data_IF_233387873146
#
_entry.id   IF_233387873146
#
_cell.length_a   1.000
_cell.length_b   1.000
_cell.length_c   1.000
_cell.angle_alpha   90.00
_cell.angle_beta   90.00
_cell.angle_gamma   90.00
#
_symmetry.space_group_name_H-M   'P 1'
#
loop_
_entity.id
_entity.type
_entity.pdbx_description
1 polymer ?
#
# COMPACT_ATOMS: atom_id res chain seq x y z
N UNK A 1 -1.15 -7.72 30.42
CA UNK A 1 -0.31 -6.68 30.81
C UNK A 1 -1.39 -6.26 31.64
N UNK A 2 -2.99 -6.66 31.88
CA UNK A 2 -3.84 -5.29 32.61
C UNK A 2 -3.81 -3.93 32.25
N UNK A 3 -2.98 -3.61 31.36
CA UNK A 3 -3.26 -2.27 30.77
C UNK A 3 -4.88 -1.78 30.09
N UNK A 4 -5.18 -0.80 30.38
CA UNK A 4 -6.55 -0.09 29.52
C UNK A 4 -5.96 1.02 28.37
N UNK A 5 -5.99 0.26 27.21
CA UNK A 5 -6.09 1.48 25.98
C UNK A 5 -7.45 2.10 26.28
N UNK A 6 -7.07 3.37 25.60
CA UNK A 6 -8.09 4.36 25.25
C UNK A 6 -7.82 4.81 24.04
N UNK A 7 -8.90 4.15 22.29
CA UNK A 7 -8.03 4.07 21.24
C UNK A 7 -8.80 5.57 20.79
N UNK A 8 -8.37 6.96 20.17
CA UNK A 8 -8.50 7.83 19.69
C UNK A 8 -8.43 7.33 17.87
N UNK A 9 -9.92 6.89 17.38
CA UNK A 9 -9.97 6.99 15.63
C UNK A 9 -9.92 8.45 15.19
N UNK A 10 -9.07 8.49 14.41
CA UNK A 10 -8.87 9.56 13.29
C UNK A 10 -8.84 9.35 12.15
N UNK A 11 -9.91 9.94 11.08
CA UNK A 11 -9.88 10.16 9.66
C UNK A 11 -8.67 9.81 9.44
N UNK A 12 -8.84 9.28 8.11
CA UNK A 12 -7.36 8.75 7.60
C UNK A 12 -6.74 9.84 6.72
N UNK A 13 -7.27 10.96 6.38
CA UNK A 13 -6.69 12.21 5.43
C UNK A 13 -5.84 12.90 6.57
N UNK A 14 -6.79 12.82 8.09
CA UNK A 14 -6.10 14.04 8.81
C UNK A 14 -5.12 13.25 9.76
N UNK A 15 -4.41 11.67 10.25
CA UNK A 15 -3.97 11.05 10.92
C UNK A 15 -2.52 12.30 10.97
N UNK A 16 -1.93 11.93 9.98
CA UNK A 16 -0.42 12.62 9.99
C UNK A 16 -0.68 13.87 10.27
N UNK A 17 -1.60 14.90 10.46
CA UNK A 17 -1.09 15.95 10.68
C UNK A 17 -1.43 16.33 12.13
N UNK A 18 -2.32 15.60 12.80
CA UNK A 18 -2.59 15.53 14.33
C UNK A 18 -2.38 15.03 15.15
N UNK A 19 -1.32 13.80 14.26
CA UNK A 19 -0.51 13.13 14.97
C UNK A 19 1.01 14.21 15.15
N UNK A 20 1.37 14.37 14.04
CA UNK A 20 2.63 15.82 14.36
C UNK A 20 2.22 16.71 14.81
N UNK A 21 1.06 17.17 14.88
CA UNK A 21 0.61 18.49 15.46
C UNK A 21 0.88 18.06 17.43
N UNK A 22 0.78 16.86 17.56
CA UNK A 22 0.94 16.55 19.19
C UNK A 22 2.24 16.32 19.28
N UNK A 23 3.34 15.48 18.62
CA UNK A 23 4.22 15.07 19.16
C UNK A 23 5.41 16.85 18.91
N UNK A 24 5.10 17.27 17.93
CA UNK A 24 5.83 19.09 17.80
C UNK A 24 5.51 20.02 19.02
N UNK A 25 3.78 20.05 19.40
CA UNK A 25 3.40 20.84 20.39
C UNK A 25 4.10 20.35 21.63
N UNK A 26 4.24 18.71 21.75
CA UNK A 26 4.64 18.15 23.38
C UNK A 26 3.77 18.12 23.66
N UNK A 27 1.80 17.99 23.50
CA UNK A 27 0.92 18.29 23.74
C UNK A 27 0.24 16.77 24.91
N UNK A 28 1.38 15.51 23.87
CA UNK A 28 1.43 13.93 24.74
C UNK A 28 -0.31 13.57 24.95
N UNK A 29 -1.09 14.04 24.05
CA UNK A 29 -2.20 13.47 23.67
C UNK A 29 -2.26 11.74 23.40
N UNK A 30 -1.03 11.16 22.94
CA UNK A 30 -0.89 9.92 22.11
C UNK A 30 0.04 9.34 23.16
N UNK A 31 -0.14 8.41 23.52
CA UNK A 31 1.15 7.41 24.16
C UNK A 31 1.96 6.30 23.36
N UNK A 32 0.95 5.85 22.52
CA UNK A 32 1.40 5.57 20.94
C UNK A 32 0.67 5.91 20.31
N UNK A 33 1.00 5.85 19.00
CA UNK A 33 0.75 5.81 17.35
C UNK A 33 0.68 4.73 16.36
N UNK A 34 -0.47 4.62 15.69
CA UNK A 34 -0.17 3.69 14.40
C UNK A 34 -0.22 4.56 13.29
N UNK A 35 1.18 4.87 12.39
CA UNK A 35 1.39 5.47 11.52
C UNK A 35 1.79 4.64 10.18
N UNK A 36 2.23 5.68 9.41
CA UNK A 36 2.82 5.08 8.32
C UNK A 36 4.29 5.46 8.42
N UNK A 37 4.93 4.24 7.90
CA UNK A 37 6.18 4.12 7.62
C UNK A 37 6.80 5.33 6.51
N UNK A 38 6.07 5.75 5.80
CA UNK A 38 6.62 7.68 4.80
C UNK A 38 7.17 8.04 5.51
N UNK A 39 6.28 8.28 7.14
CA UNK A 39 6.52 9.49 8.17
C UNK A 39 7.35 9.35 9.33
N UNK A 40 8.16 8.05 9.00
CA UNK A 40 8.95 7.21 10.00
C UNK A 40 10.40 8.29 10.39
N UNK A 41 11.17 9.10 8.99
CA UNK A 41 11.89 9.57 9.21
C UNK A 41 12.28 10.85 9.55
N UNK A 42 10.89 11.92 9.60
CA UNK A 42 10.19 12.87 9.78
C UNK A 42 9.95 12.96 11.78
N UNK A 43 9.42 11.87 11.85
CA UNK A 43 9.23 11.48 13.52
C UNK A 43 10.71 11.32 14.65
N UNK A 44 11.29 10.19 13.41
CA UNK A 44 12.64 10.26 14.03
C UNK A 44 13.87 11.66 13.79
N UNK A 45 14.31 12.24 13.30
CA UNK A 45 14.61 13.51 13.05
C UNK A 45 14.24 14.63 14.12
N UNK A 46 12.60 14.71 14.35
CA UNK A 46 12.29 15.15 15.32
C UNK A 46 12.86 14.99 16.84
N UNK A 47 12.77 13.30 17.07
CA UNK A 47 13.37 13.01 17.97
C UNK A 47 12.39 12.35 18.98
N UNK A 48 10.89 12.52 17.89
CA UNK A 48 9.67 12.08 18.03
C UNK A 48 9.00 10.77 18.83
N UNK A 49 10.17 9.71 17.73
CA UNK A 49 10.09 8.95 18.66
C UNK A 49 11.05 8.03 18.57
N UNK A 50 11.34 6.72 19.66
CA UNK A 50 12.16 6.12 20.05
C UNK A 50 12.70 4.58 19.65
N UNK A 51 13.76 4.43 19.63
CA UNK A 51 14.23 3.13 19.13
C UNK A 51 13.39 1.79 20.34
N UNK A 52 13.05 0.75 19.25
CA UNK A 52 12.39 -0.14 20.49
C UNK A 52 13.58 -1.66 20.40
N UNK A 53 14.40 -1.51 19.97
CA UNK A 53 15.32 -2.56 20.06
C UNK A 53 15.52 -2.98 21.69
N UNK A 54 15.73 -2.08 22.70
CA UNK A 54 15.95 -2.64 24.17
C UNK A 54 15.06 -3.06 24.75
N UNK A 55 13.73 -2.84 24.04
CA UNK A 55 12.29 -3.36 24.42
C UNK A 55 12.29 -4.84 24.00
N UNK A 56 12.16 -5.45 22.52
CA UNK A 56 12.58 -6.32 22.10
C UNK A 56 13.39 -7.21 22.93
N UNK A 57 14.76 -7.07 23.09
CA UNK A 57 15.63 -7.62 24.17
C UNK A 57 15.33 -7.70 25.68
N UNK A 58 14.45 -7.09 26.09
CA UNK A 58 13.57 -7.18 27.61
C UNK A 58 13.32 -8.51 27.67
N UNK A 59 12.76 -9.27 28.35
CA UNK A 59 12.31 -10.75 28.36
C UNK A 59 10.83 -10.40 28.79
N UNK A 60 10.72 -9.11 29.80
CA UNK A 60 9.47 -8.67 30.34
C UNK A 60 8.25 -8.11 29.53
N UNK A 61 8.82 -8.21 28.18
CA UNK A 61 8.25 -7.38 26.93
C UNK A 61 7.80 -8.54 26.03
N UNK A 62 6.29 -8.36 25.19
CA UNK A 62 6.43 -9.36 24.74
C UNK A 62 7.25 -9.81 23.74
N UNK A 63 7.25 -11.29 23.37
CA UNK A 63 8.51 -11.79 21.92
C UNK A 63 7.82 -11.20 21.11
N UNK A 64 8.78 -10.46 19.47
CA UNK A 64 8.53 -10.25 18.77
C UNK A 64 10.13 -10.69 17.75
N UNK A 65 9.41 -11.32 16.73
CA UNK A 65 10.68 -11.65 15.96
C UNK A 65 10.69 -10.91 14.51
N UNK A 66 11.29 -10.02 13.72
CA UNK A 66 11.73 -9.15 13.01
C UNK A 66 11.46 -10.08 11.95
N UNK A 67 11.97 -11.09 11.56
CA UNK A 67 12.36 -12.45 10.59
C UNK A 67 10.72 -12.59 10.46
N UNK A 68 9.75 -12.98 11.46
CA UNK A 68 8.35 -13.18 10.98
C UNK A 68 7.81 -12.08 9.88
N UNK A 69 8.25 -11.16 9.73
CA UNK A 69 8.03 -9.90 8.73
C UNK A 69 8.58 -9.96 7.35
N UNK A 70 7.91 -9.94 6.42
CA UNK A 70 8.59 -10.54 4.70
C UNK A 70 9.34 -9.17 4.66
N UNK A 71 10.64 -9.38 4.09
CA UNK A 71 12.01 -8.93 3.82
C UNK A 71 11.65 -7.29 3.57
N UNK A 72 10.38 -7.07 2.57
CA UNK A 72 10.51 -5.52 2.10
C UNK A 72 9.35 -4.66 3.39
N UNK A 73 8.53 -5.36 3.53
CA UNK A 73 7.95 -4.42 5.12
C UNK A 73 8.78 -4.68 6.36
N UNK A 74 9.79 -5.67 6.17
CA UNK A 74 10.80 -5.22 7.55
C UNK A 74 11.40 -3.67 7.36
N UNK A 75 11.91 -3.67 6.56
CA UNK A 75 13.23 -2.17 5.62
C UNK A 75 12.22 -1.54 6.43
N UNK A 76 10.96 -1.52 6.16
CA UNK A 76 10.31 -0.36 6.46
C UNK A 76 10.26 0.49 7.93
N UNK A 77 10.52 -1.19 8.82
CA UNK A 77 10.31 -0.73 10.20
C UNK A 77 11.77 -0.50 11.31
N UNK A 78 12.64 0.28 10.16
CA UNK A 78 13.97 -0.01 10.53
C UNK A 78 14.12 1.71 10.18
N UNK A 79 15.23 2.36 10.69
CA UNK A 79 16.04 2.81 10.30
C UNK A 79 17.11 3.21 10.89
N UNK A 80 18.69 3.46 10.14
CA UNK A 80 19.98 3.65 10.67
C UNK A 80 20.12 2.15 11.12
N UNK A 81 19.59 0.83 10.91
CA UNK A 81 19.69 -0.23 11.54
C UNK A 81 19.25 -0.16 12.70
N UNK A 82 17.89 0.24 13.21
CA UNK A 82 17.39 0.03 14.77
C UNK A 82 16.17 0.23 14.17
N UNK A 83 15.25 -0.52 14.92
CA UNK A 83 13.89 -0.66 14.94
C UNK A 83 13.09 0.38 15.60
N UNK A 84 11.81 0.53 14.97
CA UNK A 84 11.11 2.10 15.84
C UNK A 84 9.34 1.62 15.70
N UNK A 85 9.46 0.83 15.38
CA UNK A 85 7.74 0.05 15.30
C UNK A 85 8.07 -1.67 15.25
N UNK A 86 6.87 -2.07 15.41
CA UNK A 86 6.41 -3.39 14.91
C UNK A 86 5.42 -3.29 13.78
N UNK A 87 5.26 -4.11 12.35
CA UNK A 87 4.16 -3.91 11.79
C UNK A 87 2.78 -3.92 12.49
N UNK A 88 1.59 -2.99 12.06
CA UNK A 88 0.37 -2.94 12.40
C UNK A 88 -0.21 -3.84 11.22
N UNK A 89 0.16 -3.44 9.68
CA UNK A 89 -0.41 -4.92 8.78
C UNK A 89 1.41 -4.72 7.57
N UNK A 90 0.58 -5.77 6.80
CA UNK A 90 1.47 -5.45 5.91
C UNK A 90 0.89 -5.60 4.19
N UNK A 91 0.50 -4.50 3.98
CA UNK A 91 -0.11 -4.67 2.75
C UNK A 91 0.55 -4.65 0.96
N UNK A 92 0.09 -5.38 0.55
CA UNK A 92 1.02 -5.41 -0.84
C UNK A 92 0.19 -5.49 -2.24
N UNK A 93 0.71 -5.13 -2.74
CA UNK A 93 0.19 -4.47 -4.38
C UNK A 93 -0.11 -6.12 -5.28
N UNK A 94 -1.72 -6.06 -5.20
CA UNK A 94 -2.13 -7.39 -6.53
C UNK A 94 -2.81 -6.94 -7.54
N UNK A 95 -2.83 -7.10 -8.10
CA UNK A 95 -3.23 -7.12 -9.18
C UNK A 95 -4.57 -8.08 -9.80
N UNK A 96 -6.02 -7.97 -9.46
CA UNK A 96 -7.23 -8.52 -9.63
C UNK A 96 -7.36 -8.27 -11.33
N UNK A 97 -7.84 -9.31 -11.97
CA UNK A 97 -7.85 -9.78 -13.66
C UNK A 97 -8.77 -10.58 -13.49
N UNK A 98 -9.72 -10.46 -14.81
CA UNK A 98 -10.84 -11.13 -14.90
C UNK A 98 -10.36 -12.08 -15.94
N UNK A 99 -10.19 -13.07 -15.39
CA UNK A 99 -9.77 -14.52 -16.16
C UNK A 99 -11.25 -14.96 -17.21
N UNK A 100 -12.54 -14.83 -16.77
CA UNK A 100 -13.18 -15.41 -17.92
C UNK A 100 -13.34 -14.32 -19.30
N UNK A 101 -12.75 -12.92 -19.13
CA UNK A 101 -12.57 -11.78 -20.31
C UNK A 101 -11.56 -12.13 -20.74
N UNK A 102 -10.31 -11.96 -20.01
CA UNK A 102 -9.07 -12.30 -20.66
C UNK A 102 -8.88 -13.23 -21.59
N UNK A 103 -9.55 -14.40 -20.69
CA UNK A 103 -8.97 -15.67 -21.52
C UNK A 103 -10.37 -16.16 -22.60
N UNK A 104 -11.06 -14.73 -22.95
CA UNK A 104 -12.32 -15.49 -24.08
C UNK A 104 -11.49 -15.51 -25.38
N UNK A 105 -11.82 -16.55 -26.37
CA UNK A 105 -11.24 -16.76 -27.51
C UNK A 105 -10.90 -15.39 -28.72
N UNK A 106 -12.75 -14.96 -28.64
CA UNK A 106 -12.86 -14.08 -29.39
C UNK A 106 -12.41 -12.50 -28.93
N UNK A 107 -12.38 -12.29 -27.90
CA UNK A 107 -11.42 -11.59 -27.64
C UNK A 107 -9.80 -11.38 -27.11
N UNK A 108 -9.37 -12.60 -27.86
CA UNK A 108 -8.29 -13.12 -27.74
C UNK A 108 -7.87 -12.90 -29.37
N UNK A 109 -8.81 -13.59 -30.33
CA UNK A 109 -8.98 -13.30 -31.95
C UNK A 109 -8.43 -11.30 -31.76
N UNK A 110 -9.44 -10.94 -31.27
CA UNK A 110 -9.35 -9.42 -31.74
C UNK A 110 -8.41 -8.45 -31.14
N UNK A 111 -7.72 -9.24 -30.20
CA UNK A 111 -6.64 -8.53 -29.31
C UNK A 111 -5.26 -8.77 -30.33
N UNK A 112 -5.31 -9.97 -30.58
CA UNK A 112 -4.13 -10.58 -31.64
C UNK A 112 -4.08 -9.70 -32.98
N UNK A 113 -5.47 -9.11 -33.61
CA UNK A 113 -5.55 -8.77 -34.60
C UNK A 113 -5.19 -7.12 -34.77
N UNK A 114 -5.28 -6.33 -33.51
CA UNK A 114 -4.83 -5.07 -32.93
C UNK A 114 -3.64 -4.91 -32.56
N UNK A 115 -3.17 -5.80 -32.33
CA UNK A 115 -1.98 -5.59 -31.02
C UNK A 115 -0.48 -6.43 -31.91
N UNK A 116 -1.22 -7.41 -32.15
CA UNK A 116 -0.15 -8.35 -33.04
C UNK A 116 0.42 -9.03 -32.12
N UNK A 117 0.03 -9.83 -31.24
CA UNK A 117 0.56 -10.79 -30.16
C UNK A 117 -0.56 -11.10 -29.50
N UNK A 118 -0.68 -12.10 -28.75
CA UNK A 118 -2.20 -12.94 -28.05
C UNK A 118 -2.35 -12.44 -26.68
N UNK A 119 -3.44 -11.61 -26.44
CA UNK A 119 -3.49 -11.31 -25.00
C UNK A 119 -3.27 -11.77 -24.00
N UNK A 120 -2.09 -10.99 -22.94
CA UNK A 120 -1.60 -11.77 -21.67
C UNK A 120 -2.94 -12.08 -20.84
N UNK A 121 -2.68 -13.02 -20.10
CA UNK A 121 -3.66 -13.78 -18.76
C UNK A 121 -2.53 -14.19 -18.07
N UNK A 122 -2.67 -13.61 -16.69
CA UNK A 122 -2.13 -12.02 -16.20
C UNK A 122 -1.12 -11.43 -17.48
N UNK A 123 -1.73 -10.20 -17.65
CA UNK A 123 -0.44 -9.10 -18.36
C UNK A 123 0.89 -9.42 -17.38
N UNK A 124 1.92 -9.27 -17.62
CA UNK A 124 3.24 -9.33 -16.99
C UNK A 124 4.36 -8.01 -17.50
N UNK A 125 4.17 -7.07 -17.99
CA UNK A 125 4.75 -6.04 -18.44
C UNK A 125 3.58 -4.87 -18.06
N UNK A 126 3.84 -3.47 -17.82
CA UNK A 126 3.43 -2.17 -18.02
C UNK A 126 2.79 -2.15 -19.37
N UNK A 127 3.71 -2.32 -20.48
CA UNK A 127 3.35 -1.92 -21.72
C UNK A 127 1.74 -2.94 -22.23
N UNK A 128 1.91 -4.54 -22.11
CA UNK A 128 0.83 -5.39 -21.82
C UNK A 128 -0.19 -4.94 -20.90
N UNK A 129 -0.37 -4.37 -19.81
CA UNK A 129 -1.46 -4.28 -19.34
C UNK A 129 -1.94 -2.87 -19.44
N UNK A 130 -1.12 -2.01 -20.34
CA UNK A 130 -1.93 -0.61 -21.15
C UNK A 130 -2.58 -1.44 -21.96
N UNK A 131 -1.99 -2.02 -23.09
CA UNK A 131 -2.47 -2.34 -24.09
C UNK A 131 -3.38 -3.17 -24.09
N UNK A 132 -3.77 -4.44 -22.84
CA UNK A 132 -5.56 -4.66 -22.03
C UNK A 132 -6.10 -3.81 -21.50
N UNK A 133 -5.82 -2.87 -21.03
CA UNK A 133 -6.62 -1.88 -20.68
C UNK A 133 -6.79 -1.17 -21.47
N UNK A 134 -6.39 -0.82 -22.70
CA UNK A 134 -6.90 0.42 -23.75
C UNK A 134 -7.75 -0.64 -24.10
N UNK A 135 -7.66 -2.02 -24.87
CA UNK A 135 -8.76 -3.09 -25.82
C UNK A 135 -9.58 -3.08 -25.46
N UNK A 136 -10.06 -3.06 -23.58
CA UNK A 136 -11.59 -3.17 -23.75
C UNK A 136 -11.93 -1.80 -22.78
N UNK A 137 -11.07 -0.34 -22.82
CA UNK A 137 -11.56 0.75 -22.02
C UNK A 137 -12.95 1.07 -23.40
N UNK A 138 -13.83 1.65 -22.89
CA UNK A 138 -15.60 1.90 -23.50
C UNK A 138 -16.13 0.93 -23.85
N UNK A 139 -15.82 -0.53 -23.76
CA UNK A 139 -16.75 -1.54 -23.84
C UNK A 139 -17.91 -1.19 -23.19
N UNK A 140 -19.09 -2.15 -23.29
CA UNK A 140 -20.13 -2.20 -22.49
C UNK A 140 -20.05 -3.54 -21.50
N UNK A 141 -19.96 -3.98 -20.42
CA UNK A 141 -20.08 -5.28 -19.92
C UNK A 141 -20.73 -5.26 -19.78
N UNK A 142 -21.82 -4.87 -18.77
CA UNK A 142 -23.09 -5.08 -18.26
C UNK A 142 -24.07 -5.33 -18.87
N UNK A 143 -23.63 -4.26 -20.06
CA UNK A 143 -25.08 -4.14 -20.91
C UNK A 143 -25.95 -3.18 -20.64
N UNK A 144 -25.42 -2.38 -19.96
CA UNK A 144 -26.82 -1.21 -19.29
C UNK A 144 -26.60 -0.08 -20.49
N UNK A 145 -25.69 -0.13 -21.59
CA UNK A 145 -26.07 0.91 -22.17
C UNK A 145 -24.89 1.80 -22.09
N UNK A 146 -24.01 2.08 -21.07
CA UNK A 146 -23.35 3.11 -20.36
C UNK A 146 -21.78 2.25 -21.15
N UNK A 147 -20.47 3.28 -21.30
CA UNK A 147 -19.19 2.68 -21.16
C UNK A 147 -18.62 2.10 -20.10
N UNK A 148 -17.47 1.12 -20.11
CA UNK A 148 -16.97 0.80 -18.51
C UNK A 148 -15.44 1.38 -19.05
N UNK A 149 -14.91 0.55 -17.80
CA UNK A 149 -13.40 1.39 -18.08
C UNK A 149 -12.68 0.08 -18.24
N UNK A 150 -11.54 -0.13 -18.75
CA UNK A 150 -10.75 -1.20 -19.25
C UNK A 150 -9.86 -1.57 -17.71
N UNK A 151 -9.67 -0.72 -16.70
CA UNK A 151 -8.58 -0.89 -15.91
C UNK A 151 -9.42 0.42 -14.58
N UNK A 152 -9.39 -0.46 -13.42
CA UNK A 152 -9.93 0.70 -12.42
C UNK A 152 -8.17 0.66 -11.59
N UNK A 153 -7.86 1.94 -11.19
CA UNK A 153 -7.03 2.58 -10.51
C UNK A 153 -7.12 3.86 -9.94
N UNK A 154 -6.55 3.91 -8.21
CA UNK A 154 -6.56 4.94 -7.65
C UNK A 154 -5.71 6.25 -7.75
N UNK A 155 -6.22 6.97 -8.73
CA UNK A 155 -5.48 7.57 -9.29
C UNK A 155 -5.72 9.47 -8.50
N UNK A 156 -6.55 9.80 -7.53
CA UNK A 156 -6.63 10.56 -6.72
C UNK A 156 -5.64 11.17 -6.29
N UNK A 157 -5.68 12.70 -6.23
CA UNK A 157 -4.55 13.15 -5.53
C UNK A 157 -4.38 12.90 -3.98
N UNK A 158 -3.15 12.35 -3.24
CA UNK A 158 -2.72 11.89 -2.49
C UNK A 158 -2.01 10.26 -1.86
N UNK A 159 -2.67 9.92 -0.81
CA UNK A 159 -2.15 8.37 -0.48
C UNK A 159 -2.49 7.65 -1.75
N UNK A 160 -3.65 7.41 -2.57
CA UNK A 160 -4.04 6.94 -3.69
C UNK A 160 -3.37 6.54 -4.78
N UNK A 161 -3.22 8.17 -5.65
CA UNK A 161 -1.97 8.63 -6.09
C UNK A 161 -0.41 8.07 -6.25
N UNK A 162 -0.25 8.46 -5.04
CA UNK A 162 1.28 8.04 -4.14
C UNK A 162 2.14 6.77 -4.78
N UNK A 163 0.84 5.64 -4.05
CA UNK A 163 1.08 4.29 -3.99
C UNK A 163 0.65 3.71 -5.95
N UNK A 164 0.20 4.53 -6.50
CA UNK A 164 0.42 3.81 -7.73
C UNK A 164 1.31 4.36 -8.42
N UNK A 165 2.26 5.72 -8.02
CA UNK A 165 3.63 5.97 -8.32
C UNK A 165 4.57 5.18 -7.88
N UNK A 166 4.40 4.95 -6.93
CA UNK A 166 5.65 4.09 -6.46
C UNK A 166 5.65 2.73 -6.83
N UNK A 167 4.67 2.68 -7.21
CA UNK A 167 4.40 0.70 -7.79
C UNK A 167 4.98 0.80 -9.65
N UNK A 168 5.19 1.96 -10.46
CA UNK A 168 5.73 2.37 -11.79
C UNK A 168 6.81 2.35 -11.38
N UNK A 169 7.11 3.30 -10.43
CA UNK A 169 8.82 3.79 -9.62
C UNK A 169 9.34 2.53 -9.53
N UNK A 170 9.11 1.43 -9.16
CA UNK A 170 9.90 0.40 -8.95
C UNK A 170 9.57 -0.89 -9.82
N UNK A 171 9.09 -0.72 -10.97
CA UNK A 171 9.02 -1.53 -12.26
C UNK A 171 10.31 -1.32 -12.88
#
# INVERSE_FOLDING_TARGET
TGAKLNIIEIPLPQLHEKIFTDLVTGAGKFDGIIGWSQYMGEYIAGNFIVPIDKYMKNPKFPKWDPKEVVPPHRELLQWGGKYYSPPYDQNTHIMYWRRDILGNPAYQEEFKKKYGYAMPVPPKTWDQYIDVAEFFNGWDWNKDGEKDYGVTIPLKRGWEGWNWYMMMAAS
#
